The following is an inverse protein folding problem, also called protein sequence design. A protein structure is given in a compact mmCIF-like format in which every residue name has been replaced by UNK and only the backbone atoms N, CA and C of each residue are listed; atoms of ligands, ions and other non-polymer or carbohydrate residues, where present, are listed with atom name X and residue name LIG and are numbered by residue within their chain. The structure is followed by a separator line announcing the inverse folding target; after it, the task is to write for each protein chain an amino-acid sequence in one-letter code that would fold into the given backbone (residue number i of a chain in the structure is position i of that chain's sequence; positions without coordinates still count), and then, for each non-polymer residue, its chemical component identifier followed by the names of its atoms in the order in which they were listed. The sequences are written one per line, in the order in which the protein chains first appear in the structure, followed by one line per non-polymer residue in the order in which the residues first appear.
data_IF_144198300346
#
_entry.id   IF_144198300346
#
_cell.length_a   1.000
_cell.length_b   1.000
_cell.length_c   1.000
_cell.angle_alpha   90.00
_cell.angle_beta   90.00
_cell.angle_gamma   90.00
#
_symmetry.space_group_name_H-M   'P 1'
#
loop_
_entity.id
_entity.type
_entity.pdbx_description
1 polymer ?
#
# COMPACT_ATOMS: atom_id res chain seq x y z
N UNK A 1 4.20 3.29 7.90
CA UNK A 1 3.13 3.75 8.73
C UNK A 1 2.95 2.41 9.50
N UNK A 2 3.19 0.86 8.67
CA UNK A 2 2.36 -0.02 9.77
C UNK A 2 2.94 -0.48 10.86
N UNK A 3 4.27 -0.56 10.87
CA UNK A 3 5.64 -0.74 12.25
C UNK A 3 5.57 0.19 12.97
N UNK A 4 5.00 1.26 13.12
CA UNK A 4 4.48 2.53 13.82
C UNK A 4 3.59 1.94 14.64
N UNK A 5 2.49 1.93 13.62
CA UNK A 5 0.85 1.39 14.80
C UNK A 5 1.14 0.19 15.21
N UNK A 6 1.95 -0.75 14.58
CA UNK A 6 2.37 -2.21 15.84
C UNK A 6 3.26 -1.69 17.16
N UNK A 7 4.15 -1.51 17.04
CA UNK A 7 4.90 -1.60 17.80
C UNK A 7 5.12 0.06 18.43
N UNK A 8 4.53 1.17 18.61
CA UNK A 8 4.39 2.13 18.98
C UNK A 8 3.21 2.73 19.99
N UNK A 9 2.37 2.50 18.93
CA UNK A 9 0.96 2.97 19.18
C UNK A 9 -0.13 1.34 19.65
N UNK A 10 0.54 -0.11 19.77
CA UNK A 10 -0.01 -1.14 20.09
C UNK A 10 -1.49 -1.34 19.24
N UNK A 11 -1.47 -0.84 17.71
CA UNK A 11 -2.14 -0.96 16.76
C UNK A 11 -2.18 -2.11 15.68
N UNK A 12 -2.17 -3.41 16.24
CA UNK A 12 -1.43 -4.19 15.53
C UNK A 12 -2.59 -4.71 14.19
N UNK A 13 -3.86 -4.43 14.36
CA UNK A 13 -4.67 -4.90 13.41
C UNK A 13 -4.71 -3.69 12.34
N UNK A 14 -4.85 -2.40 12.63
CA UNK A 14 -4.54 -0.91 12.30
C UNK A 14 -3.19 -1.24 11.04
N UNK A 15 -1.94 -1.95 11.70
CA UNK A 15 -1.34 -2.14 10.98
C UNK A 15 -1.06 -3.16 10.03
N UNK A 16 -1.77 -4.55 10.32
CA UNK A 16 -2.48 -5.81 8.91
C UNK A 16 -3.34 -5.01 8.13
N UNK A 17 -4.14 -4.30 8.88
CA UNK A 17 -5.17 -3.66 7.42
C UNK A 17 -4.07 -2.56 6.38
N UNK A 18 -3.49 -1.49 6.77
CA UNK A 18 -2.28 -1.31 6.14
C UNK A 18 -1.65 -2.19 5.41
N UNK A 19 -0.75 -2.77 5.84
CA UNK A 19 -0.17 -3.74 5.34
C UNK A 19 -0.97 -4.72 3.95
N UNK A 20 -2.18 -5.41 4.56
CA UNK A 20 -3.20 -5.63 3.25
C UNK A 20 -3.50 -5.37 2.34
N UNK A 21 -3.97 -3.72 2.45
CA UNK A 21 -3.89 -2.65 1.24
C UNK A 21 -2.77 -2.20 0.92
N UNK A 22 -1.63 -2.62 0.75
CA UNK A 22 -0.54 -2.35 0.42
C UNK A 22 -0.45 -3.09 -0.62
N UNK A 23 -0.06 -4.82 -0.04
CA UNK A 23 -0.07 -5.81 -0.92
C UNK A 23 -1.30 -5.79 -1.92
N UNK A 24 -2.94 -5.60 -1.46
CA UNK A 24 -3.72 -5.66 -2.66
C UNK A 24 -3.74 -4.55 -3.57
N UNK A 25 -2.81 -3.42 -3.56
CA UNK A 25 -2.44 -2.42 -4.74
C UNK A 25 -1.18 -3.11 -5.27
N UNK A 26 -0.49 -3.47 -4.72
CA UNK A 26 0.52 -4.20 -5.68
C UNK A 26 0.01 -5.59 -6.60
N UNK A 27 -0.92 -6.07 -5.76
CA UNK A 27 -1.67 -7.39 -6.98
C UNK A 27 -2.41 -6.86 -8.01
N UNK A 28 -3.13 -5.93 -7.96
CA UNK A 28 -3.90 -4.78 -8.82
C UNK A 28 -2.69 -4.64 -10.06
N UNK A 29 -1.45 -4.80 -9.73
CA UNK A 29 -0.58 -4.27 -10.90
C UNK A 29 -0.26 -3.30 -10.73
N UNK A 30 -0.30 -2.05 -9.86
CA UNK A 30 -0.18 -1.14 -9.85
C UNK A 30 1.62 -0.62 -9.13
N UNK A 31 2.53 -0.09 -9.45
CA UNK A 31 3.49 0.15 -9.60
C UNK A 31 4.23 1.45 -9.43
N UNK A 32 5.16 1.46 -8.85
CA UNK A 32 5.64 3.20 -8.62
C UNK A 32 6.47 3.14 -9.76
N UNK A 33 7.83 4.28 -10.34
CA UNK A 33 8.37 4.47 -11.46
C UNK A 33 9.71 3.71 -11.34
N UNK A 34 9.71 3.32 -9.66
CA UNK A 34 11.36 2.38 -9.21
C UNK A 34 10.89 1.18 -9.24
N UNK A 35 9.16 0.80 -9.33
CA UNK A 35 9.45 -0.81 -8.92
C UNK A 35 8.76 -1.34 -10.20
N UNK A 36 8.56 -0.28 -10.97
CA UNK A 36 7.88 -0.59 -12.15
C UNK A 36 8.48 -2.29 -13.37
N UNK A 37 7.01 -2.78 -13.96
CA UNK A 37 7.59 -3.79 -14.27
C UNK A 37 6.65 -3.86 -15.81
N UNK A 38 7.29 -4.21 -17.22
CA UNK A 38 6.54 -4.64 -17.98
C UNK A 38 4.90 -5.54 -18.20
N UNK A 39 3.89 -4.83 -18.54
CA UNK A 39 2.67 -5.42 -17.91
C UNK A 39 1.92 -5.14 -16.67
N UNK A 40 2.96 -3.90 -15.82
CA UNK A 40 2.32 -3.51 -14.69
C UNK A 40 1.95 -2.03 -14.91
N UNK A 41 0.74 -1.07 -14.35
CA UNK A 41 0.47 -0.23 -13.87
C UNK A 41 1.33 0.69 -13.91
N UNK A 42 1.90 1.68 -14.68
CA UNK A 42 2.82 2.85 -13.95
C UNK A 42 2.23 3.82 -13.34
N UNK A 43 2.31 4.19 -11.93
CA UNK A 43 1.55 5.29 -10.72
C UNK A 43 2.58 6.43 -10.53
N UNK A 44 1.96 7.62 -10.09
CA UNK A 44 2.55 8.09 -9.46
C UNK A 44 3.01 8.14 -7.64
N UNK A 45 3.65 8.77 -6.72
CA UNK A 45 3.32 8.91 -5.32
C UNK A 45 1.70 9.14 -5.11
N UNK A 46 0.88 10.00 -5.56
CA UNK A 46 -0.55 10.37 -5.43
C UNK A 46 -1.30 9.40 -5.61
N UNK A 47 -1.25 8.79 -6.93
CA UNK A 47 -2.33 8.36 -7.73
C UNK A 47 -1.73 6.45 -6.37
N UNK A 48 -0.75 6.17 -6.18
CA UNK A 48 -0.40 4.84 -5.18
C UNK A 48 -0.87 5.21 -3.99
N UNK A 49 -0.60 6.21 -3.66
CA UNK A 49 -1.39 6.77 -2.01
C UNK A 49 -3.05 6.41 -1.82
N UNK A 50 -3.58 7.41 -2.95
CA UNK A 50 -4.77 7.00 -3.20
C UNK A 50 -5.51 5.49 -3.51
N UNK A 51 -4.46 4.80 -4.05
CA UNK A 51 -4.89 3.39 -4.68
C UNK A 51 -5.48 2.57 -2.86
N UNK A 52 -3.90 2.88 -2.39
CA UNK A 52 -3.90 2.22 -0.76
C UNK A 52 -4.94 2.47 -0.01
N UNK A 53 -5.25 3.49 0.05
CA UNK A 53 -6.54 4.29 1.07
C UNK A 53 -7.70 4.12 0.23
N UNK A 54 -7.87 3.51 -1.27
CA UNK A 54 -9.11 2.83 -1.08
C UNK A 54 -9.18 1.40 -1.28
N UNK A 55 -7.66 1.05 -1.03
CA UNK A 55 -8.12 -0.41 -0.36
C UNK A 55 -7.73 -0.94 1.02
N UNK A 56 -7.79 -0.01 1.78
CA UNK A 56 -8.54 0.25 3.04
C UNK A 56 -9.78 0.20 3.64
N UNK A 57 -10.65 0.23 2.56
CA UNK A 57 -11.92 0.00 2.37
C UNK A 57 -12.67 -0.92 2.89
#
# INVERSE_FOLDING_TARGET
AAMMLRYSLGKAEQADRVETAVKKVLTQGLRTADIYEAGTTRVGTREMGDAVVKALG
#
